data_IF_024893890964
#
_entry.id   IF_024893890964
#
_cell.length_a   1.000
_cell.length_b   1.000
_cell.length_c   1.000
_cell.angle_alpha   90.00
_cell.angle_beta   90.00
_cell.angle_gamma   90.00
#
_symmetry.space_group_name_H-M   'P 1'
#
loop_
_entity.id
_entity.type
_entity.pdbx_description
1 polymer ?
#
# COMPACT_ATOMS: atom_id res chain seq x y z
N UNK A 1 44.55 15.34 -55.52
CA UNK A 1 44.04 16.44 -55.94
C UNK A 1 43.01 17.20 -54.48
N UNK A 2 42.93 17.39 -53.46
CA UNK A 2 42.69 18.68 -52.25
C UNK A 2 40.92 18.39 -52.29
N UNK A 3 40.28 18.04 -51.41
CA UNK A 3 40.39 19.34 -50.13
C UNK A 3 38.89 18.63 -48.75
N UNK A 4 39.31 18.83 -47.67
CA UNK A 4 38.52 18.57 -46.78
C UNK A 4 37.40 19.72 -47.02
N UNK A 5 36.31 19.17 -45.94
CA UNK A 5 35.29 20.03 -44.99
C UNK A 5 34.31 19.50 -44.03
N UNK A 6 34.51 19.38 -43.04
CA UNK A 6 33.63 18.92 -41.84
C UNK A 6 32.44 20.22 -42.11
N UNK A 7 31.22 19.93 -41.04
CA UNK A 7 31.00 19.39 -39.56
C UNK A 7 29.35 19.45 -39.34
N UNK A 8 29.37 18.61 -37.90
CA UNK A 8 28.51 18.88 -36.68
C UNK A 8 27.49 17.21 -37.02
N UNK A 9 26.85 16.60 -36.13
CA UNK A 9 27.42 16.81 -34.61
C UNK A 9 26.34 15.88 -33.71
N UNK A 10 26.52 15.61 -32.36
CA UNK A 10 25.91 14.85 -31.59
C UNK A 10 26.17 13.81 -31.27
N UNK A 11 27.18 13.32 -30.29
CA UNK A 11 27.27 12.15 -29.59
C UNK A 11 26.18 12.26 -27.80
N UNK A 12 25.43 10.66 -28.04
CA UNK A 12 24.80 10.75 -27.16
C UNK A 12 25.61 10.43 -25.52
N UNK A 13 24.33 10.77 -24.71
CA UNK A 13 25.31 10.77 -22.90
C UNK A 13 24.75 9.43 -22.79
N UNK A 14 25.37 8.62 -21.84
CA UNK A 14 24.83 8.23 -20.51
C UNK A 14 25.91 6.63 -20.07
N UNK A 15 26.85 7.57 -19.20
CA UNK A 15 27.70 6.51 -18.39
C UNK A 15 27.26 6.52 -17.04
N UNK A 16 27.18 4.59 -16.44
CA UNK A 16 27.57 4.42 -14.91
C UNK A 16 26.53 4.99 -13.76
N UNK A 17 26.60 4.19 -12.80
CA UNK A 17 27.32 2.97 -12.60
C UNK A 17 26.66 1.75 -11.51
N UNK A 18 26.67 0.51 -11.56
CA UNK A 18 26.02 -0.29 -10.35
C UNK A 18 27.24 -0.35 -9.06
N UNK A 19 26.51 -0.46 -7.85
CA UNK A 19 26.89 -1.11 -6.89
C UNK A 19 26.31 -1.87 -6.63
N UNK A 20 27.24 -3.67 -6.59
CA UNK A 20 27.15 -4.54 -5.53
C UNK A 20 27.70 -4.73 -4.42
N UNK A 21 26.55 -4.54 -3.22
CA UNK A 21 27.39 -5.05 -1.84
C UNK A 21 27.71 -6.49 -1.57
N UNK A 22 28.71 -6.48 -1.18
CA UNK A 22 29.15 -7.81 -0.86
C UNK A 22 29.39 -7.75 1.15
N UNK A 23 28.67 -8.32 1.34
CA UNK A 23 28.38 -8.58 2.77
C UNK A 23 29.40 -9.48 3.22
N UNK A 24 30.11 -8.72 3.70
CA UNK A 24 31.19 -10.10 4.94
C UNK A 24 30.86 -9.71 6.27
N UNK A 25 30.47 -10.85 7.27
CA UNK A 25 30.60 -10.27 8.53
C UNK A 25 31.71 -10.31 9.48
N UNK A 26 31.83 -9.20 10.39
CA UNK A 26 32.91 -9.02 11.26
C UNK A 26 32.07 -7.94 12.27
N UNK A 27 32.37 -8.41 13.34
CA UNK A 27 31.99 -7.86 14.34
C UNK A 27 32.38 -6.78 14.88
N UNK A 28 31.91 -5.54 14.97
CA UNK A 28 32.16 -4.25 15.94
C UNK A 28 31.27 -3.97 16.99
N UNK A 29 32.10 -3.84 18.17
CA UNK A 29 31.16 -3.38 19.27
C UNK A 29 30.76 -1.82 19.01
N UNK A 30 29.63 -1.74 19.58
CA UNK A 30 28.68 -0.66 20.12
C UNK A 30 29.64 0.40 21.61
N UNK A 31 30.67 1.06 20.83
CA UNK A 31 30.85 2.10 21.73
C UNK A 31 32.29 2.60 21.42
N UNK A 32 31.42 4.06 20.90
CA UNK A 32 32.45 5.24 20.59
C UNK A 32 33.05 5.49 19.22
N UNK A 33 31.89 6.00 18.24
CA UNK A 33 31.96 6.53 16.74
C UNK A 33 30.92 7.65 17.01
N UNK A 34 30.81 8.62 17.90
CA UNK A 34 30.49 9.93 17.84
C UNK A 34 32.17 11.06 17.68
N UNK A 35 32.53 11.25 16.89
CA UNK A 35 33.65 12.53 16.42
C UNK A 35 34.57 12.10 15.09
N UNK A 36 33.71 12.11 14.05
CA UNK A 36 34.82 12.86 12.79
C UNK A 36 33.26 13.37 11.79
N UNK A 37 33.82 14.57 11.25
CA UNK A 37 33.95 15.15 10.30
C UNK A 37 32.13 15.34 9.34
N UNK A 38 31.99 16.77 9.87
CA UNK A 38 30.83 17.92 9.03
C UNK A 38 31.64 18.28 9.05
N UNK A 39 32.66 18.93 7.93
CA UNK A 39 32.95 20.49 8.24
C UNK A 39 32.96 20.93 6.80
N UNK A 40 31.45 21.73 6.80
CA UNK A 40 31.28 22.71 5.70
C UNK A 40 32.07 23.54 6.13
N UNK A 41 32.59 24.29 4.46
CA UNK A 41 32.85 25.76 4.57
C UNK A 41 31.88 26.27 4.03
N UNK A 42 31.71 27.29 5.22
CA UNK A 42 30.68 28.39 5.03
C UNK A 42 31.52 29.41 4.03
N UNK A 43 31.25 30.05 2.75
CA UNK A 43 31.52 31.07 2.13
C UNK A 43 31.13 32.32 2.94
N UNK A 44 32.24 33.57 3.05
CA UNK A 44 31.29 34.57 3.93
C UNK A 44 30.69 35.25 2.84
N UNK A 45 29.04 35.54 3.25
CA UNK A 45 28.36 35.95 3.02
C UNK A 45 28.68 37.43 2.95
N UNK A 46 28.59 38.76 2.12
CA UNK A 46 28.71 39.79 2.50
C UNK A 46 27.62 40.46 2.74
N UNK A 47 27.00 41.33 4.06
CA UNK A 47 26.04 41.97 4.53
C UNK A 47 25.79 43.16 3.92
N UNK A 48 25.30 43.55 2.56
CA UNK A 48 24.92 44.96 2.55
C UNK A 48 24.45 45.48 2.90
N UNK A 49 24.48 46.59 3.91
CA UNK A 49 23.56 46.89 5.01
C UNK A 49 22.93 48.29 3.41
N UNK A 50 21.67 47.91 3.37
CA UNK A 50 20.48 48.76 2.66
C UNK A 50 19.54 49.30 3.67
N UNK A 51 20.08 51.07 4.07
CA UNK A 51 19.17 51.92 4.48
C UNK A 51 18.00 52.07 3.66
N UNK A 52 16.94 51.84 4.07
CA UNK A 52 15.80 52.29 3.94
C UNK A 52 14.55 53.02 4.77
N UNK A 53 15.42 54.14 5.25
CA UNK A 53 14.17 55.09 5.83
C UNK A 53 13.03 54.68 5.16
N UNK A 54 11.81 53.96 5.88
CA UNK A 54 10.37 54.18 5.49
C UNK A 54 9.49 54.06 6.34
N UNK A 55 8.58 54.68 6.91
CA UNK A 55 7.47 54.35 7.67
C UNK A 55 7.08 52.95 9.02
N UNK A 56 7.17 53.61 9.65
CA UNK A 56 6.62 52.92 11.02
C UNK A 56 5.02 52.94 10.99
N UNK A 57 4.52 51.75 10.28
CA UNK A 57 3.34 51.44 10.29
C UNK A 57 3.46 49.91 11.01
N UNK A 58 2.51 49.84 11.96
CA UNK A 58 2.38 49.16 13.26
C UNK A 58 1.95 47.92 12.01
N UNK A 59 3.20 47.10 12.39
CA UNK A 59 2.28 45.35 12.38
C UNK A 59 2.43 44.67 13.27
N UNK A 60 1.79 44.79 14.46
CA UNK A 60 1.63 44.08 15.52
C UNK A 60 1.38 42.42 14.93
N UNK A 61 2.34 42.11 15.27
CA UNK A 61 2.52 40.54 14.86
C UNK A 61 1.88 39.84 15.66
N UNK A 62 0.51 39.69 15.79
CA UNK A 62 -0.53 39.33 16.59
C UNK A 62 -0.16 37.54 16.29
N UNK A 63 0.31 36.92 17.27
CA UNK A 63 0.64 35.08 16.90
C UNK A 63 -0.57 34.89 16.95
N UNK A 64 -1.22 34.24 16.17
CA UNK A 64 -2.42 33.62 15.87
C UNK A 64 -2.11 32.39 16.41
N UNK A 65 -2.52 32.43 17.67
CA UNK A 65 -2.51 30.91 18.59
C UNK A 65 -4.33 31.37 18.11
N UNK A 66 -4.37 29.91 17.10
CA UNK A 66 -5.08 29.06 16.70
C UNK A 66 -5.65 28.08 17.94
N UNK A 67 -6.55 29.05 18.41
CA UNK A 67 -7.17 28.08 19.73
C UNK A 67 -8.07 27.00 19.19
N UNK A 68 -7.85 25.86 18.60
CA UNK A 68 -8.27 24.80 18.19
C UNK A 68 -8.84 24.40 19.85
N UNK A 69 -10.14 24.34 19.47
CA UNK A 69 -10.84 23.53 20.80
C UNK A 69 -10.21 21.91 21.17
N UNK A 70 -9.86 21.62 22.09
CA UNK A 70 -9.47 20.16 22.36
C UNK A 70 -9.83 19.37 21.97
N UNK A 71 -9.65 18.38 21.20
CA UNK A 71 -10.78 17.59 20.39
C UNK A 71 -11.35 17.07 21.72
N UNK A 72 -12.77 16.74 21.43
CA UNK A 72 -13.61 16.23 22.35
C UNK A 72 -13.79 14.29 22.51
N UNK A 73 -13.47 14.48 23.90
CA UNK A 73 -13.28 13.08 24.44
C UNK A 73 -13.61 11.67 23.65
N UNK A 74 -14.85 12.04 22.86
CA UNK A 74 -15.29 10.78 21.84
C UNK A 74 -14.21 10.74 20.52
N UNK A 75 -14.08 11.87 19.98
CA UNK A 75 -12.93 11.30 18.43
C UNK A 75 -11.61 11.48 19.25
N UNK A 76 -11.22 12.10 20.53
CA UNK A 76 -9.87 10.83 20.76
C UNK A 76 -9.54 9.62 21.16
N UNK A 77 -10.97 9.19 21.72
CA UNK A 77 -11.30 7.90 21.91
C UNK A 77 -11.48 7.17 20.32
N UNK A 78 -12.16 7.17 19.79
CA UNK A 78 -12.40 6.65 18.34
C UNK A 78 -11.01 6.93 17.56
N UNK A 79 -10.22 8.25 17.32
CA UNK A 79 -8.98 7.88 17.00
C UNK A 79 -8.05 6.96 17.64
N UNK A 80 -8.01 6.77 18.69
CA UNK A 80 -6.86 5.79 19.40
C UNK A 80 -7.07 4.70 19.19
N UNK A 81 -8.76 4.12 18.59
CA UNK A 81 -9.40 2.62 18.60
C UNK A 81 -8.84 2.47 16.68
N UNK A 82 -8.74 3.20 16.50
CA UNK A 82 -8.28 3.23 14.92
C UNK A 82 -6.66 2.99 14.80
N UNK A 83 -6.19 3.64 15.60
CA UNK A 83 -4.34 3.35 16.10
C UNK A 83 -3.97 1.75 16.20
N UNK A 84 -4.98 1.44 17.04
CA UNK A 84 -4.48 0.33 18.06
C UNK A 84 -5.41 -0.33 16.89
N UNK A 85 -6.46 -0.77 16.27
CA UNK A 85 -7.02 -1.25 15.34
C UNK A 85 -6.13 -1.89 13.75
N UNK A 86 -5.26 -0.98 13.62
CA UNK A 86 -4.35 -0.98 12.65
C UNK A 86 -3.18 -2.00 12.83
N UNK A 87 -2.54 -2.01 14.23
CA UNK A 87 -1.83 -3.07 14.80
C UNK A 87 -2.45 -4.45 14.25
N UNK A 88 -3.88 -4.77 14.41
CA UNK A 88 -4.24 -6.05 14.37
C UNK A 88 -4.38 -6.49 12.79
N UNK A 89 -4.54 -5.44 12.18
CA UNK A 89 -4.63 -5.62 10.39
C UNK A 89 -3.25 -5.75 10.24
N UNK A 90 -2.44 -5.01 10.70
CA UNK A 90 -0.61 -5.66 10.09
C UNK A 90 -0.60 -7.27 10.13
N UNK A 91 -1.06 -7.86 11.67
CA UNK A 91 -1.31 -9.14 11.66
C UNK A 91 -2.11 -9.95 11.43
N UNK A 92 -3.11 -10.31 11.10
CA UNK A 92 -3.97 -10.67 11.00
C UNK A 92 -4.39 -10.68 9.16
N UNK A 93 -4.22 -9.41 8.61
CA UNK A 93 -4.53 -9.11 7.67
C UNK A 93 -3.73 -8.77 6.35
N UNK A 94 -2.93 -8.07 6.72
CA UNK A 94 -1.90 -7.35 5.63
C UNK A 94 -0.90 -8.64 4.66
N UNK A 95 -0.52 -9.93 5.28
CA UNK A 95 -0.23 -10.67 4.98
C UNK A 95 -0.88 -10.94 3.62
N UNK A 96 -2.29 -10.86 3.12
CA UNK A 96 -3.35 -10.96 1.79
C UNK A 96 -3.82 -9.92 1.45
N UNK A 97 -4.11 -8.98 2.18
CA UNK A 97 -4.73 -7.43 1.88
C UNK A 97 -3.99 -6.67 1.55
N UNK A 98 -3.93 -5.75 0.91
CA UNK A 98 -3.47 -4.24 0.92
C UNK A 98 -4.22 -3.12 0.90
N UNK A 99 -4.02 -2.10 2.10
CA UNK A 99 -4.74 -0.52 1.75
C UNK A 99 -4.56 0.37 1.06
N UNK A 100 -3.76 -0.26 -0.06
CA UNK A 100 -3.18 0.92 -0.88
C UNK A 100 -4.20 0.94 -2.34
N UNK A 101 -4.45 1.84 -3.07
CA UNK A 101 -5.06 2.08 -3.97
C UNK A 101 -4.21 1.47 -5.18
N UNK A 102 -5.41 0.56 -6.09
CA UNK A 102 -4.87 -0.37 -7.30
C UNK A 102 -3.55 -1.32 -6.82
N UNK A 103 -3.44 -1.52 -5.45
CA UNK A 103 -2.84 -2.98 -5.54
C UNK A 103 -3.42 -3.88 -4.81
N UNK A 104 -3.57 -5.00 -5.84
CA UNK A 104 -4.18 -6.47 -5.97
C UNK A 104 -3.19 -7.25 -5.19
N UNK A 105 -3.20 -8.15 -4.39
CA UNK A 105 -2.62 -9.22 -3.93
C UNK A 105 -3.40 -10.41 -3.75
N UNK A 106 -2.95 -11.59 -2.60
CA UNK A 106 -3.59 -12.42 -2.39
C UNK A 106 -5.38 -12.62 -2.46
N UNK A 107 -5.68 -11.51 -1.28
CA UNK A 107 -7.06 -11.05 -1.51
C UNK A 107 -7.62 -9.94 -1.95
N UNK A 108 -8.51 -9.65 -2.16
CA UNK A 108 -9.08 -8.08 -2.48
C UNK A 108 -8.19 -7.02 -1.96
N UNK A 109 -8.26 -5.80 -2.67
CA UNK A 109 -8.37 -4.49 -2.11
C UNK A 109 -8.85 -3.93 -0.78
N UNK A 110 -8.36 -3.47 0.31
CA UNK A 110 -9.08 -2.86 1.34
C UNK A 110 -9.27 -1.59 1.11
N UNK A 111 -8.60 -0.77 -0.04
CA UNK A 111 -8.72 0.78 0.15
C UNK A 111 -9.79 1.26 -0.44
N UNK A 112 -10.07 2.06 0.44
CA UNK A 112 -11.87 2.61 0.37
C UNK A 112 -12.58 1.54 0.84
N UNK A 113 -12.28 0.43 1.65
CA UNK A 113 -13.64 -0.30 2.42
C UNK A 113 -14.75 0.08 3.18
N UNK A 114 -14.34 1.29 4.22
CA UNK A 114 -15.23 1.88 5.27
C UNK A 114 -16.31 2.98 4.31
N UNK A 115 -15.93 3.04 2.96
CA UNK A 115 -17.00 3.73 1.82
C UNK A 115 -17.57 2.81 0.82
N UNK A 116 -17.58 1.47 1.08
CA UNK A 116 -18.43 0.75 0.30
C UNK A 116 -18.86 -0.55 1.05
N UNK A 117 -18.99 -0.64 2.14
CA UNK A 117 -18.88 -1.76 3.93
C UNK A 117 -19.27 -1.15 4.85
N UNK A 118 -20.65 -1.54 5.41
CA UNK A 118 -20.68 -1.21 7.23
C UNK A 118 -19.49 -2.25 7.85
N UNK A 119 -20.26 -1.12 8.97
CA UNK A 119 -18.86 -2.10 10.10
C UNK A 119 -19.34 -3.78 10.12
N UNK A 120 -20.71 -4.13 10.56
CA UNK A 120 -21.42 -5.39 10.29
C UNK A 120 -21.21 -6.18 9.58
N UNK A 121 -20.95 -5.42 8.26
CA UNK A 121 -20.73 -6.63 6.97
C UNK A 121 -19.42 -6.76 6.47
N UNK A 122 -18.55 -5.81 7.14
CA UNK A 122 -17.04 -6.04 7.46
C UNK A 122 -17.21 -6.86 8.68
N UNK A 123 -17.33 -7.38 9.33
CA UNK A 123 -17.60 -8.23 10.51
C UNK A 123 -18.03 -9.56 9.83
N UNK A 124 -18.89 -9.62 9.33
CA UNK A 124 -19.92 -10.65 9.04
C UNK A 124 -18.62 -11.36 7.87
N UNK A 125 -18.34 -10.40 6.45
CA UNK A 125 -17.69 -11.00 5.90
C UNK A 125 -16.04 -11.68 6.35
N UNK A 126 -15.60 -11.31 7.82
CA UNK A 126 -14.17 -11.77 8.30
C UNK A 126 -14.72 -13.22 8.87
N UNK A 127 -15.54 -13.01 9.84
CA UNK A 127 -16.24 -14.30 10.52
C UNK A 127 -16.73 -15.34 9.58
N UNK A 128 -17.35 -15.10 8.26
CA UNK A 128 -18.00 -15.85 7.43
C UNK A 128 -17.19 -15.86 6.14
N UNK A 129 -15.73 -16.19 5.61
CA UNK A 129 -15.04 -15.89 4.82
C UNK A 129 -15.88 -17.06 3.10
N UNK A 130 -16.25 -17.55 3.55
CA UNK A 130 -17.18 -18.76 2.92
C UNK A 130 -18.62 -18.55 2.53
N UNK A 131 -19.02 -17.52 3.17
CA UNK A 131 -20.61 -17.03 2.92
C UNK A 131 -20.70 -16.46 1.40
N UNK A 132 -19.50 -15.41 1.21
CA UNK A 132 -19.29 -14.66 -0.16
C UNK A 132 -18.34 -14.40 -0.32
N UNK A 133 -17.57 -14.77 -1.29
CA UNK A 133 -16.47 -14.72 -2.20
C UNK A 133 -16.22 -13.54 -3.14
N UNK A 134 -15.44 -13.02 -2.84
CA UNK A 134 -14.91 -11.52 -3.83
C UNK A 134 -15.19 -11.87 -5.11
N UNK A 135 -15.33 -11.51 -6.31
CA UNK A 135 -15.61 -11.54 -7.63
C UNK A 135 -13.73 -11.47 -7.97
N UNK A 136 -13.43 -12.82 -8.63
CA UNK A 136 -12.39 -12.57 -9.24
C UNK A 136 -11.17 -13.32 -7.93
N UNK A 137 -11.75 -13.79 -6.73
CA UNK A 137 -10.98 -14.38 -5.99
C UNK A 137 -11.60 -15.83 -5.55
N UNK A 138 -12.37 -16.06 -6.59
CA UNK A 138 -13.08 -17.80 -6.46
C UNK A 138 -12.38 -18.86 -6.86
N UNK A 139 -12.11 -19.14 -5.97
CA UNK A 139 -11.25 -20.84 -5.87
C UNK A 139 -11.62 -22.27 -6.80
N UNK A 140 -11.30 -22.88 -7.81
CA UNK A 140 -11.71 -24.35 -7.88
C UNK A 140 -10.84 -25.04 -8.44
N UNK A 141 -11.31 -26.55 -8.30
CA UNK A 141 -10.40 -27.79 -8.96
C UNK A 141 -11.12 -27.58 -10.29
N UNK A 142 -10.91 -28.12 -11.06
CA UNK A 142 -10.62 -28.54 -12.65
C UNK A 142 -10.34 -29.66 -12.98
N UNK A 143 -10.46 -30.50 -13.55
CA UNK A 143 -10.79 -31.93 -14.02
C UNK A 143 -10.86 -31.52 -15.59
N UNK A 144 -9.69 -31.06 -16.16
CA UNK A 144 -9.75 -31.31 -17.69
C UNK A 144 -9.39 -32.66 -18.44
N UNK A 145 -10.36 -32.50 -19.30
CA UNK A 145 -10.79 -33.92 -20.65
C UNK A 145 -9.40 -34.55 -21.05
N UNK A 146 -7.82 -33.81 -21.02
CA UNK A 146 -6.64 -34.36 -20.77
C UNK A 146 -6.33 -35.29 -19.60
N UNK A 147 -6.87 -34.89 -18.39
CA UNK A 147 -6.20 -36.16 -17.25
C UNK A 147 -5.98 -35.31 -15.71
N UNK A 148 -5.64 -34.16 -16.58
CA UNK A 148 -5.28 -32.81 -15.83
C UNK A 148 -5.85 -32.32 -14.44
N UNK A 149 -5.39 -32.44 -13.40
CA UNK A 149 -6.14 -31.72 -12.15
C UNK A 149 -5.84 -29.99 -11.88
N UNK A 150 -6.57 -29.33 -12.05
CA UNK A 150 -5.57 -28.13 -12.06
C UNK A 150 -6.37 -27.42 -10.82
N UNK A 151 -5.89 -26.39 -9.58
CA UNK A 151 -6.47 -26.07 -8.43
C UNK A 151 -5.91 -24.75 -8.32
N UNK A 152 -6.63 -23.47 -7.64
CA UNK A 152 -6.48 -22.29 -8.18
C UNK A 152 -7.82 -21.48 -8.41
N UNK A 153 -7.01 -20.01 -7.93
CA UNK A 153 -8.29 -18.87 -8.49
C UNK A 153 -8.46 -19.13 -10.13
N UNK A 154 -10.03 -19.05 -9.84
CA UNK A 154 -10.80 -19.37 -11.07
C UNK A 154 -11.68 -17.82 -11.43
N UNK A 155 -11.29 -17.73 -12.73
CA UNK A 155 -12.92 -16.86 -13.68
C UNK A 155 -13.01 -17.27 -14.42
N UNK A 156 -14.56 -17.59 -14.59
CA UNK A 156 -15.45 -18.00 -15.72
C UNK A 156 -16.11 -17.34 -16.45
N UNK A 157 -15.82 -16.72 -17.58
CA UNK A 157 -17.13 -15.92 -18.30
C UNK A 157 -17.16 -16.70 -19.94
N UNK A 158 -18.45 -16.00 -20.30
CA UNK A 158 -18.47 -16.75 -21.51
C UNK A 158 -17.76 -17.99 -22.22
N UNK A 159 -18.12 -19.18 -21.42
CA UNK A 159 -17.38 -20.28 -21.53
C UNK A 159 -16.12 -20.27 -21.36
N UNK A 160 -15.36 -19.56 -21.39
CA UNK A 160 -13.77 -19.63 -20.45
C UNK A 160 -13.43 -19.60 -19.48
N UNK A 161 -12.88 -20.48 -19.05
CA UNK A 161 -12.31 -20.73 -17.48
C UNK A 161 -10.77 -20.02 -17.92
N UNK A 162 -10.66 -19.36 -16.77
CA UNK A 162 -9.30 -18.21 -16.22
C UNK A 162 -8.91 -18.94 -15.33
N UNK A 163 -7.63 -20.47 -15.12
CA UNK A 163 -7.46 -20.76 -13.83
C UNK A 163 -6.05 -20.16 -13.50
N UNK A 164 -5.70 -19.32 -12.20
CA UNK A 164 -4.08 -18.99 -12.02
C UNK A 164 -3.71 -19.44 -11.19
N UNK A 165 -2.82 -20.66 -11.19
CA UNK A 165 -2.70 -21.63 -10.63
C UNK A 165 -1.12 -20.81 -9.01
N UNK A 166 -0.85 -20.13 -9.56
CA UNK A 166 0.73 -19.61 -9.28
C UNK A 166 0.09 -17.79 -9.79
N UNK A 167 0.66 -17.36 -8.91
CA UNK A 167 0.84 -15.18 -8.48
C UNK A 167 0.63 -14.76 -9.90
N UNK A 168 -0.35 -14.46 -10.24
CA UNK A 168 0.38 -13.78 -12.08
C UNK A 168 0.28 -15.19 -13.47
N UNK A 169 0.22 -16.27 -12.77
CA UNK A 169 0.54 -17.23 -13.94
C UNK A 169 -1.02 -17.63 -14.25
N UNK A 170 -1.67 -17.15 -14.86
CA UNK A 170 -3.08 -17.88 -15.25
C UNK A 170 -2.99 -18.37 -16.63
N UNK A 171 -3.68 -19.65 -16.67
CA UNK A 171 -3.84 -20.13 -17.82
C UNK A 171 -5.66 -20.19 -18.55
N UNK A 172 -5.67 -20.69 -19.52
CA UNK A 172 -7.32 -20.29 -20.11
C UNK A 172 -7.45 -21.65 -20.84
N UNK A 173 -8.98 -22.22 -20.57
CA UNK A 173 -9.88 -23.56 -21.14
C UNK A 173 -11.18 -23.01 -21.66
N UNK A 174 -11.39 -23.88 -22.71
CA UNK A 174 -12.53 -23.58 -23.39
C UNK A 174 -13.37 -24.34 -22.56
N UNK A 175 -15.02 -24.21 -22.60
CA UNK A 175 -15.45 -25.17 -21.46
C UNK A 175 -15.46 -26.62 -21.99
N UNK A 176 -15.70 -27.04 -23.48
CA UNK A 176 -15.18 -28.07 -23.91
C UNK A 176 -13.80 -28.64 -23.70
N UNK A 177 -12.83 -27.80 -22.63
CA UNK A 177 -11.59 -29.14 -22.71
C UNK A 177 -11.96 -29.56 -20.56
N UNK A 178 -12.97 -29.03 -19.94
CA UNK A 178 -13.56 -28.94 -19.02
C UNK A 178 -14.39 -30.02 -18.58
N UNK A 179 -13.69 -31.48 -17.59
CA UNK A 179 -14.48 -32.35 -17.66
C UNK A 179 -15.17 -32.55 -16.33
N UNK A 180 -14.74 -31.76 -15.35
CA UNK A 180 -15.21 -31.21 -14.09
C UNK A 180 -15.06 -30.09 -13.57
N UNK A 181 -15.66 -29.53 -13.33
CA UNK A 181 -15.64 -28.13 -12.24
C UNK A 181 -16.03 -28.04 -10.76
N UNK A 182 -15.68 -28.12 -9.93
CA UNK A 182 -15.99 -27.88 -8.17
C UNK A 182 -15.48 -26.77 -7.84
N UNK A 183 -16.13 -25.62 -7.30
CA UNK A 183 -15.94 -24.94 -6.34
C UNK A 183 -14.91 -25.12 -5.12
N UNK A 184 -13.90 -24.59 -5.03
CA UNK A 184 -13.39 -24.45 -3.45
C UNK A 184 -13.87 -23.48 -2.40
N UNK A 185 -13.39 -24.06 -1.33
CA UNK A 185 -13.89 -23.01 -0.08
C UNK A 185 -12.77 -21.90 -0.46
N UNK A 186 -13.09 -20.58 0.17
CA UNK A 186 -12.50 -18.97 0.44
C UNK A 186 -11.02 -19.31 0.79
N UNK A 187 -9.93 -18.55 -0.01
CA UNK A 187 -8.54 -18.33 0.47
C UNK A 187 -8.17 -17.72 1.73
N UNK A 188 -8.85 -17.03 2.07
CA UNK A 188 -9.10 -16.09 3.46
C UNK A 188 -9.69 -17.08 4.62
N UNK A 189 -8.62 -17.59 5.60
CA UNK A 189 -8.71 -18.48 6.44
C UNK A 189 -10.21 -18.16 7.43
N UNK A 190 -10.84 -19.34 7.75
CA UNK A 190 -11.72 -19.14 8.86
C UNK A 190 -10.95 -19.04 10.10
N UNK A 191 -11.34 -18.60 11.57
CA UNK A 191 -11.31 -18.49 12.96
C UNK A 191 -9.83 -17.24 13.27
N UNK A 192 -9.46 -16.19 11.73
CA UNK A 192 -8.74 -14.87 11.49
C UNK A 192 -8.80 -13.90 13.00
N UNK A 193 -10.35 -13.97 13.66
CA UNK A 193 -10.24 -13.39 14.68
C UNK A 193 -10.45 -14.04 16.07
N UNK A 194 -10.35 -15.23 15.89
CA UNK A 194 -10.30 -15.93 17.48
C UNK A 194 -9.22 -15.59 18.42
N UNK A 195 -8.26 -14.89 17.88
CA UNK A 195 -7.11 -14.84 19.10
C UNK A 195 -7.37 -13.30 19.66
N UNK A 196 -8.50 -12.56 19.35
CA UNK A 196 -8.94 -11.13 19.37
C UNK A 196 -10.03 -11.01 20.28
N UNK A 197 -9.58 -10.80 21.40
CA UNK A 197 -11.34 -10.08 22.34
C UNK A 197 -12.04 -8.97 21.40
N UNK A 198 -13.09 -9.13 22.40
CA UNK A 198 -14.30 -7.97 21.56
C UNK A 198 -13.70 -6.08 21.64
N UNK A 199 -12.52 -6.25 22.27
CA UNK A 199 -12.23 -5.02 22.11
C UNK A 199 -11.59 -4.63 21.03
N UNK A 200 -10.35 -5.83 20.69
CA UNK A 200 -9.18 -6.06 19.70
C UNK A 200 -9.78 -6.31 18.47
N UNK A 201 -11.27 -6.81 18.36
CA UNK A 201 -12.35 -7.27 17.17
C UNK A 201 -12.70 -5.40 16.97
N UNK A 202 -13.19 -5.11 17.61
CA UNK A 202 -13.59 -3.56 17.38
C UNK A 202 -13.36 -2.69 17.15
N UNK A 203 -11.51 -2.67 17.67
CA UNK A 203 -10.66 -1.87 17.00
C UNK A 203 -10.21 -2.16 15.57
N UNK A 204 -10.26 -3.44 15.47
CA UNK A 204 -9.81 -3.51 14.19
C UNK A 204 -11.06 -3.53 13.21
N UNK A 205 -12.49 -3.55 13.52
CA UNK A 205 -13.15 -2.90 12.44
C UNK A 205 -13.23 -1.59 12.65
N UNK A 206 -12.88 -0.58 13.47
CA UNK A 206 -12.63 0.97 13.16
C UNK A 206 -11.63 1.18 12.51
N UNK A 207 -10.30 0.27 12.56
CA UNK A 207 -9.28 0.78 11.34
C UNK A 207 -10.22 0.74 9.70
N UNK A 208 -10.85 -0.45 9.48
CA UNK A 208 -10.74 -0.69 8.53
C UNK A 208 -11.99 -0.25 8.30
N UNK A 209 -13.20 0.25 8.48
CA UNK A 209 -14.45 1.28 8.84
C UNK A 209 -14.38 2.74 8.35
N UNK A 210 -12.42 2.79 8.59
CA UNK A 210 -11.80 4.28 8.52
C UNK A 210 -11.21 4.15 7.21
N UNK A 211 -11.00 3.51 6.66
CA UNK A 211 -10.17 3.07 5.11
C UNK A 211 -11.37 3.73 4.38
N UNK A 212 -11.18 4.87 3.95
CA UNK A 212 -12.37 6.02 2.48
C UNK A 212 -11.65 6.02 2.19
N UNK A 213 -12.15 5.98 0.61
CA UNK A 213 -11.17 6.74 -0.27
C UNK A 213 -11.12 8.52 -0.35
N UNK A 214 -9.46 8.95 -0.09
CA UNK A 214 -9.34 10.20 -0.73
C UNK A 214 -10.15 10.77 -1.86
N UNK A 215 -11.07 11.64 -1.42
CA UNK A 215 -11.46 12.52 -3.03
C UNK A 215 -10.94 13.57 -3.25
N UNK A 216 -9.29 12.95 -3.98
CA UNK A 216 -8.81 14.57 -4.70
C UNK A 216 -10.14 15.48 -5.51
N UNK A 217 -10.34 16.11 -4.71
CA UNK A 217 -11.58 17.44 -5.18
C UNK A 217 -10.61 17.74 -6.53
N UNK A 218 -10.59 17.47 -7.90
CA UNK A 218 -9.80 18.21 -8.40
C UNK A 218 -10.58 19.67 -8.73
N UNK A 219 -9.77 20.74 -8.09
CA UNK A 219 -10.24 21.99 -7.95
C UNK A 219 -10.63 22.24 -9.57
N UNK A 220 -11.44 23.28 -10.28
CA UNK A 220 -11.95 23.65 -11.68
C UNK A 220 -11.54 24.73 -11.86
#
# INVERSE_FOLDING_TARGET
MLKKILPVGVTAIAETATVSAKLTRESLNFKGAIRAAFRVKRKPVVIVSLSIAGTLASLMLQPAVVNAAPPNANAVVKRNAVLRGQLHFEEACAYCHSTCKGVIDVGPSLFGLGGRMKRNEILEAIEKPNAKIAKGFENATLLLVSGRVLNGKVTVADGVYRVEVEPGVSKTFLAKDVEDFQPSRSAMPEGTLDDLDDRQKSDLINFLGSLKPVIEVAEK
#
